data_IF_690177953197
#
_entry.id   IF_690177953197
#
_cell.length_a   1.000
_cell.length_b   1.000
_cell.length_c   1.000
_cell.angle_alpha   90.00
_cell.angle_beta   90.00
_cell.angle_gamma   90.00
#
_symmetry.space_group_name_H-M   'P 1'
#
loop_
_entity.id
_entity.type
_entity.pdbx_description
1 polymer ?
#
# COMPACT_ATOMS: atom_id res chain seq x y z
N UNK A 1 -3.26 -22.31 11.56
CA UNK A 1 -2.43 -20.53 11.08
C UNK A 1 -4.03 -19.61 11.90
N UNK A 2 -3.18 -18.65 12.13
CA UNK A 2 -3.94 -17.59 13.00
C UNK A 2 -3.42 -16.40 11.91
N UNK A 3 -4.95 -16.03 11.36
CA UNK A 3 -4.45 -14.86 10.51
C UNK A 3 -3.96 -13.20 10.59
N UNK A 4 -4.10 -13.61 12.07
CA UNK A 4 -3.74 -12.06 12.79
C UNK A 4 -2.48 -11.74 13.12
N UNK A 5 -1.33 -12.82 13.02
CA UNK A 5 -0.55 -13.07 13.44
C UNK A 5 0.71 -14.10 12.40
N UNK A 6 -0.04 -14.24 11.02
CA UNK A 6 0.59 -15.20 10.82
C UNK A 6 2.42 -15.01 10.02
N UNK A 7 3.07 -13.48 10.22
CA UNK A 7 4.12 -13.37 10.02
C UNK A 7 5.10 -13.66 11.20
N UNK A 8 4.55 -14.04 11.82
CA UNK A 8 4.82 -14.81 13.79
C UNK A 8 6.52 -16.00 12.91
N UNK A 9 5.48 -16.07 11.97
CA UNK A 9 6.71 -17.60 11.82
C UNK A 9 7.60 -17.32 10.28
N UNK A 10 8.03 -16.17 10.17
CA UNK A 10 8.87 -15.89 9.32
C UNK A 10 10.38 -15.40 10.00
N UNK A 11 11.42 -15.60 9.39
CA UNK A 11 12.45 -15.20 9.48
C UNK A 11 13.12 -13.90 9.91
N UNK A 12 13.05 -13.71 10.57
CA UNK A 12 13.86 -11.92 11.57
C UNK A 12 15.00 -11.45 10.07
N UNK A 13 15.61 -12.21 9.52
CA UNK A 13 16.43 -12.45 8.45
C UNK A 13 16.19 -12.15 6.65
N UNK A 14 15.06 -12.83 6.88
CA UNK A 14 14.31 -12.41 5.42
C UNK A 14 13.91 -11.55 5.05
N UNK A 15 14.22 -11.40 3.57
CA UNK A 15 14.27 -9.56 3.49
C UNK A 15 12.68 -9.47 2.96
N UNK A 16 12.02 -8.23 2.92
CA UNK A 16 10.70 -7.98 2.92
C UNK A 16 10.04 -8.64 1.50
N UNK A 17 11.18 -8.34 0.32
CA UNK A 17 11.42 -8.52 -0.74
C UNK A 17 11.10 -10.17 -1.27
N UNK A 18 11.14 -11.16 -0.01
CA UNK A 18 10.82 -12.37 -0.48
C UNK A 18 10.22 -12.92 0.28
N UNK A 19 8.51 -12.19 0.03
CA UNK A 19 7.58 -12.54 1.29
C UNK A 19 6.43 -12.43 -0.39
N UNK A 20 5.57 -13.08 -0.29
CA UNK A 20 4.02 -13.05 -1.03
C UNK A 20 3.06 -12.42 0.28
N UNK A 21 3.00 -11.13 -0.06
CA UNK A 21 2.10 -10.84 0.82
C UNK A 21 0.87 -10.03 -0.11
N UNK A 22 -0.35 -10.44 0.78
CA UNK A 22 -1.86 -10.34 0.19
C UNK A 22 -1.89 -8.64 0.62
N UNK A 23 -2.73 -8.04 0.19
CA UNK A 23 -3.17 -6.80 -0.28
C UNK A 23 -4.43 -6.28 -0.69
N UNK A 24 -4.77 -5.45 -0.55
CA UNK A 24 -5.67 -4.70 -1.41
C UNK A 24 -5.97 -3.06 -1.89
N UNK A 25 -6.66 -3.63 -3.07
CA UNK A 25 -7.06 -2.28 -3.30
C UNK A 25 -7.67 -1.44 -3.49
N UNK A 26 -7.67 -0.17 -3.34
CA UNK A 26 -8.29 1.07 -2.67
C UNK A 26 -8.78 0.41 -1.17
N UNK A 27 -7.75 0.43 -0.11
CA UNK A 27 -8.08 -0.23 0.80
C UNK A 27 -9.63 0.09 1.67
N UNK A 28 -9.42 1.18 1.47
CA UNK A 28 -10.69 2.45 2.15
C UNK A 28 -12.23 2.29 1.93
N UNK A 29 -11.97 1.73 0.61
CA UNK A 29 -13.42 1.64 -0.47
C UNK A 29 -15.10 0.99 0.08
N UNK A 30 -14.72 0.66 1.12
CA UNK A 30 -15.58 -0.43 2.27
C UNK A 30 -16.97 0.39 2.80
N UNK A 31 -17.21 1.79 2.38
CA UNK A 31 -18.36 2.58 2.24
C UNK A 31 -18.81 3.03 1.47
N UNK A 32 -18.37 2.81 0.16
CA UNK A 32 -19.05 3.18 -1.08
C UNK A 32 -20.22 2.75 -1.35
N UNK A 33 -21.21 3.68 -0.64
CA UNK A 33 -22.89 3.22 -0.94
C UNK A 33 -23.16 4.30 -1.90
N UNK A 34 -22.48 5.24 -3.22
CA UNK A 34 -23.47 6.07 -4.13
C UNK A 34 -23.78 5.78 -5.08
N UNK A 35 -25.10 5.55 -4.69
CA UNK A 35 -25.81 5.22 -5.99
C UNK A 35 -25.20 5.25 -7.53
N UNK A 36 -24.59 4.52 -8.16
CA UNK A 36 -24.69 4.96 -9.53
C UNK A 36 -23.29 4.67 -9.46
N UNK A 37 -22.39 4.92 -8.04
CA UNK A 37 -20.63 4.24 -8.27
C UNK A 37 -20.55 2.99 -7.95
N UNK A 38 -20.62 1.91 -8.40
CA UNK A 38 -20.69 0.57 -8.18
C UNK A 38 -19.23 0.02 -8.84
N UNK A 39 -18.65 0.91 -9.69
CA UNK A 39 -17.25 0.99 -10.17
C UNK A 39 -15.91 1.33 -8.69
N UNK A 40 -16.66 2.08 -7.91
CA UNK A 40 -15.65 3.00 -6.87
C UNK A 40 -15.79 1.54 -5.62
N UNK A 41 -16.62 0.78 -5.64
CA UNK A 41 -16.30 0.18 -3.95
C UNK A 41 -15.45 -1.34 -4.51
N UNK A 42 -14.24 -1.09 -4.10
CA UNK A 42 -13.30 -2.47 -4.17
C UNK A 42 -13.28 -3.52 -3.19
N UNK A 43 -13.96 -3.14 -2.08
CA UNK A 43 -13.67 -3.89 -0.97
C UNK A 43 -15.18 -3.74 0.43
N UNK A 44 -15.84 -4.69 0.87
CA UNK A 44 -16.48 -5.10 1.78
C UNK A 44 -15.96 -4.76 2.67
N UNK A 45 -14.74 -5.18 3.39
CA UNK A 45 -14.35 -5.52 4.39
C UNK A 45 -13.98 -4.40 5.11
N UNK A 46 -13.99 -3.34 6.53
CA UNK A 46 -13.73 -2.63 7.03
C UNK A 46 -12.05 -2.49 6.74
N UNK A 47 -11.11 -1.93 7.66
CA UNK A 47 -9.56 -1.87 7.63
C UNK A 47 -8.98 -3.11 8.69
N UNK A 48 -9.83 -2.80 9.76
CA UNK A 48 -9.81 -3.68 11.03
C UNK A 48 -9.72 -4.91 10.56
N UNK A 49 -10.92 -5.32 9.84
CA UNK A 49 -11.22 -6.97 9.31
C UNK A 49 -10.44 -7.29 8.42
N UNK A 50 -10.06 -6.49 6.84
CA UNK A 50 -8.98 -6.65 6.33
C UNK A 50 -7.50 -7.43 7.22
N UNK A 51 -7.16 -6.20 7.71
CA UNK A 51 -5.95 -6.79 9.01
C UNK A 51 -6.12 -7.95 9.49
N UNK A 52 -7.42 -8.40 10.28
CA UNK A 52 -7.78 -10.02 10.95
C UNK A 52 -7.57 -10.93 9.67
N UNK A 53 -7.87 -10.70 8.92
CA UNK A 53 -7.93 -11.66 7.52
C UNK A 53 -6.57 -11.77 6.98
N UNK A 54 -5.50 -11.03 7.54
CA UNK A 54 -4.58 -11.07 7.10
C UNK A 54 -3.74 -10.75 6.01
N UNK A 55 -4.52 -9.34 5.10
CA UNK A 55 -3.82 -8.53 4.71
C UNK A 55 -2.58 -7.42 4.83
N UNK A 56 -1.47 -7.41 4.54
CA UNK A 56 -0.33 -6.99 5.46
C UNK A 56 -0.09 -5.39 4.19
N UNK A 57 -0.75 -5.54 2.94
CA UNK A 57 -0.40 -4.53 1.89
C UNK A 57 -1.35 -3.17 1.74
N UNK A 58 -2.06 -2.49 1.99
CA UNK A 58 -3.02 -1.85 1.90
C UNK A 58 -2.64 -0.40 0.91
N UNK A 59 -3.56 0.09 0.06
CA UNK A 59 -3.43 1.15 -0.78
C UNK A 59 -4.31 1.93 -0.01
N UNK A 60 -3.61 3.19 0.45
CA UNK A 60 -4.41 4.29 0.72
C UNK A 60 -4.09 5.60 -0.30
N UNK A 61 -5.80 5.77 -0.90
CA UNK A 61 -5.72 6.77 -2.04
C UNK A 61 -5.95 7.86 -1.17
N UNK A 62 -5.09 9.07 -0.82
CA UNK A 62 -5.77 10.13 -0.46
C UNK A 62 -6.12 11.69 -0.83
N UNK A 63 -6.88 12.11 -0.65
CA UNK A 63 -6.75 13.91 -1.62
C UNK A 63 -6.96 14.49 -0.05
N UNK A 64 -5.93 15.60 -0.82
CA UNK A 64 -5.88 17.02 0.44
C UNK A 64 -6.79 17.70 0.37
N UNK A 65 -7.33 17.96 1.77
CA UNK A 65 -8.38 18.81 1.99
C UNK A 65 -8.45 19.80 2.94
N UNK A 66 -8.18 21.08 3.02
CA UNK A 66 -8.42 21.82 3.94
C UNK A 66 -7.10 21.59 5.42
N UNK A 67 -6.01 20.97 4.84
CA UNK A 67 -5.06 20.67 5.60
C UNK A 67 -5.15 19.05 6.40
N UNK A 68 -6.07 18.43 5.80
CA UNK A 68 -5.89 16.77 6.41
C UNK A 68 -6.61 15.85 4.63
N UNK A 69 -5.94 14.52 5.56
CA UNK A 69 -6.03 14.09 3.76
C UNK A 69 -7.87 13.04 4.41
N UNK A 70 -8.31 13.02 3.55
CA UNK A 70 -9.20 12.32 3.03
C UNK A 70 -9.54 11.20 2.03
N UNK A 71 -10.09 9.98 2.60
CA UNK A 71 -9.76 8.85 1.38
C UNK A 71 -10.90 8.96 0.23
N UNK A 72 -10.17 8.52 -0.74
CA UNK A 72 -10.80 8.78 -2.19
C UNK A 72 -10.54 7.74 -3.16
N UNK A 73 -11.44 7.46 -3.95
CA UNK A 73 -11.46 6.86 -5.42
C UNK A 73 -11.68 7.51 -6.94
N UNK A 74 -10.50 8.59 -6.75
CA UNK A 74 -10.33 9.27 -8.40
C UNK A 74 -11.28 10.69 -6.96
N UNK A 75 -11.99 11.26 -7.87
CA UNK A 75 -12.79 12.97 -7.41
C UNK A 75 -13.89 12.18 -6.23
N UNK A 76 -14.31 10.38 -5.96
CA UNK A 76 -15.00 10.35 -5.00
C UNK A 76 -14.47 10.07 -3.32
N UNK A 77 -15.70 10.95 -2.59
CA UNK A 77 -15.07 10.98 -1.37
C UNK A 77 -15.62 9.11 -0.64
N UNK A 78 -14.80 8.61 -0.08
CA UNK A 78 -15.01 7.25 0.58
C UNK A 78 -15.70 6.98 2.04
N UNK A 79 -16.15 8.43 2.56
CA UNK A 79 -16.36 8.60 3.65
C UNK A 79 -15.79 8.33 4.67
N UNK A 80 -14.44 8.57 4.54
CA UNK A 80 -13.42 8.09 5.20
C UNK A 80 -12.30 8.82 5.68
N UNK A 81 -11.43 8.86 6.78
CA UNK A 81 -10.87 9.73 6.87
C UNK A 81 -9.01 9.12 6.89
N UNK A 82 -8.19 9.51 6.76
CA UNK A 82 -6.85 8.90 6.99
C UNK A 82 -6.60 8.46 7.93
N UNK A 83 -6.72 9.63 9.02
CA UNK A 83 -6.52 9.85 10.33
C UNK A 83 -6.87 8.65 11.48
N UNK A 84 -8.42 7.88 11.10
CA UNK A 84 -8.81 6.80 11.27
C UNK A 84 -8.71 5.46 10.26
N UNK A 85 -8.14 5.61 9.55
CA UNK A 85 -7.56 4.52 8.72
C UNK A 85 -6.04 4.44 9.21
N UNK A 86 -5.31 5.27 9.51
CA UNK A 86 -3.80 5.14 9.97
C UNK A 86 -3.89 4.82 11.46
N UNK A 87 -5.14 5.31 12.32
CA UNK A 87 -5.09 4.73 13.69
C UNK A 87 -5.59 3.35 13.85
N UNK A 88 -6.20 2.61 13.09
CA UNK A 88 -6.45 1.81 12.88
C UNK A 88 -5.37 0.92 12.69
N UNK A 89 -4.88 0.77 11.65
CA UNK A 89 -3.46 -0.18 11.25
C UNK A 89 -1.93 0.43 12.60
N UNK A 90 -2.32 1.36 13.15
CA UNK A 90 -1.13 1.28 14.26
C UNK A 90 -1.49 0.73 15.55
N UNK A 91 -2.69 0.73 15.95
CA UNK A 91 -3.19 -0.07 16.86
C UNK A 91 -3.10 -1.82 16.83
N UNK A 92 -3.49 -2.03 14.96
CA UNK A 92 -3.09 -3.64 14.71
C UNK A 92 -1.52 -3.90 15.19
N UNK A 93 -0.80 -3.03 14.40
CA UNK A 93 1.06 -3.52 14.42
C UNK A 93 1.38 -3.39 15.93
N UNK A 94 0.36 -2.43 16.81
CA UNK A 94 0.86 -2.29 18.42
C UNK A 94 0.12 -3.68 18.92
N UNK A 95 -1.01 -4.29 18.65
CA UNK A 95 -1.48 -5.60 19.23
C UNK A 95 -0.43 -6.62 18.66
N UNK A 96 -0.25 -6.91 17.73
CA UNK A 96 0.47 -8.15 16.92
C UNK A 96 1.99 -7.56 16.50
N UNK A 97 2.65 -7.69 17.35
CA UNK A 97 3.83 -6.76 17.23
C UNK A 97 4.84 -7.86 15.87
N UNK A 98 4.62 -8.96 16.05
CA UNK A 98 4.98 -9.95 14.88
C UNK A 98 4.93 -9.46 13.58
N UNK A 99 3.78 -8.56 13.18
CA UNK A 99 3.48 -8.11 12.26
C UNK A 99 3.96 -7.11 11.92
N UNK A 100 3.84 -6.56 10.26
CA UNK A 100 4.12 -5.21 9.78
C UNK A 100 3.23 -5.02 8.70
N UNK A 101 2.47 -3.45 8.71
CA UNK A 101 1.99 -3.23 7.45
C UNK A 101 2.66 -2.67 6.60
N UNK A 102 2.59 -3.06 5.08
CA UNK A 102 3.43 -1.90 3.96
C UNK A 102 1.79 -0.98 3.55
N UNK A 103 2.00 0.34 3.80
CA UNK A 103 1.19 1.28 3.50
C UNK A 103 1.91 1.55 2.33
N UNK A 104 0.69 1.52 0.90
CA UNK A 104 0.76 2.35 0.16
C UNK A 104 0.46 3.76 0.33
N UNK A 105 1.06 4.97 -0.22
CA UNK A 105 0.16 6.23 0.19
C UNK A 105 0.43 7.26 -1.47
N UNK A 106 -1.10 6.66 -1.81
CA UNK A 106 -0.95 7.83 -3.37
C UNK A 106 -2.25 9.45 -2.86
N UNK A 107 -1.27 10.48 -3.88
CA UNK A 107 -2.13 11.57 -4.05
C UNK A 107 -3.08 11.06 -5.05
N UNK A 108 -4.66 11.25 -4.84
CA UNK A 108 -5.62 10.65 -5.51
C UNK A 108 -6.19 11.81 -6.58
N UNK A 109 -6.02 12.69 -5.59
CA UNK A 109 -6.91 13.52 -6.82
C UNK A 109 -6.70 15.37 -6.15
N UNK A 110 -6.80 16.69 -7.07
CA UNK A 110 -6.40 17.85 -7.01
C UNK A 110 -6.36 18.28 -4.88
N UNK A 111 -5.60 18.77 -5.05
CA UNK A 111 -5.84 19.93 -3.64
C UNK A 111 -7.04 20.36 -3.55
N UNK A 112 -7.44 20.77 -2.37
CA UNK A 112 -8.38 21.84 -2.07
C UNK A 112 -8.53 22.09 -0.68
N UNK A 113 -8.47 23.65 -1.10
CA UNK A 113 -8.35 24.86 0.49
C UNK A 113 -7.03 24.15 1.37
N UNK A 114 -6.52 24.04 0.94
CA UNK A 114 -5.00 23.24 1.80
C UNK A 114 -4.01 24.55 1.29
N UNK A 115 -3.04 24.95 2.50
CA UNK A 115 -1.85 25.89 2.73
C UNK A 115 -1.16 25.05 2.45
N UNK A 116 -0.54 23.90 2.80
CA UNK A 116 0.41 22.92 2.74
C UNK A 116 0.42 22.12 2.01
N UNK A 117 1.62 21.85 1.30
CA UNK A 117 1.68 20.53 0.29
C UNK A 117 1.63 19.33 0.87
N UNK A 118 0.80 17.97 0.16
CA UNK A 118 0.65 16.99 0.63
C UNK A 118 2.04 16.49 1.49
N UNK A 119 3.00 16.37 0.81
CA UNK A 119 4.08 15.20 1.69
C UNK A 119 4.37 16.74 3.06
N UNK A 120 4.24 17.82 3.01
CA UNK A 120 4.13 18.58 4.56
C UNK A 120 3.22 17.83 5.25
N UNK A 121 2.10 18.14 4.60
CA UNK A 121 0.90 17.86 5.76
C UNK A 121 0.99 15.64 6.19
N UNK A 122 1.36 15.03 5.25
CA UNK A 122 1.80 13.35 5.47
C UNK A 122 2.58 13.22 6.40
N UNK A 123 3.81 14.04 6.59
CA UNK A 123 4.90 14.72 7.38
C UNK A 123 4.62 14.58 8.73
N UNK A 124 4.21 15.79 8.91
CA UNK A 124 3.37 17.38 10.13
C UNK A 124 2.49 16.32 10.62
N UNK A 125 1.59 15.92 10.30
CA UNK A 125 -0.04 15.17 10.52
C UNK A 125 0.44 13.83 11.07
N UNK A 126 0.84 13.01 10.24
CA UNK A 126 0.34 11.21 10.40
C UNK A 126 2.07 10.58 10.73
N UNK A 127 3.31 11.23 10.29
CA UNK A 127 4.63 10.61 10.50
C UNK A 127 4.87 10.95 11.95
N UNK A 128 5.13 12.07 11.67
CA UNK A 128 5.81 12.57 13.13
C UNK A 128 4.80 12.39 14.46
N UNK A 129 3.91 12.26 15.01
CA UNK A 129 2.87 11.95 15.73
C UNK A 129 3.39 10.63 16.37
N UNK A 130 3.71 9.37 15.42
CA UNK A 130 3.68 8.58 15.42
C UNK A 130 5.06 7.84 15.27
N UNK A 131 6.34 8.47 14.70
CA UNK A 131 7.64 8.68 14.03
C UNK A 131 8.52 7.46 14.37
N UNK A 132 7.89 7.17 15.59
CA UNK A 132 8.67 4.98 16.22
C UNK A 132 7.90 4.11 15.41
N UNK A 133 7.03 4.07 14.71
CA UNK A 133 5.88 3.17 14.39
C UNK A 133 6.58 3.07 12.71
N UNK A 134 6.85 3.84 11.96
CA UNK A 134 7.33 4.38 10.87
C UNK A 134 8.36 3.80 10.33
N UNK A 135 8.54 2.94 9.74
CA UNK A 135 9.91 2.96 8.91
C UNK A 135 9.58 3.97 7.36
N UNK A 136 10.89 4.83 7.74
CA UNK A 136 11.00 5.59 6.48
C UNK A 136 12.57 5.32 5.61
N UNK A 137 13.22 4.14 5.67
CA UNK A 137 14.00 4.31 4.88
C UNK A 137 13.66 3.96 3.60
N UNK A 138 14.60 4.40 2.62
CA UNK A 138 14.32 3.84 1.04
C UNK A 138 15.10 2.71 0.60
N UNK A 139 15.21 1.46 1.56
CA UNK A 139 15.81 0.67 1.64
C UNK A 139 15.08 -1.08 1.68
N UNK A 140 15.18 -2.47 1.02
CA UNK A 140 14.59 -3.48 1.45
C UNK A 140 14.88 -3.68 2.90
N UNK A 141 13.99 -3.48 3.61
CA UNK A 141 14.60 -4.00 5.31
C UNK A 141 14.41 -5.76 5.39
N UNK A 142 14.68 -6.17 6.23
CA UNK A 142 14.77 -7.58 6.49
C UNK A 142 13.38 -6.99 7.52
N UNK A 143 12.95 -8.79 8.19
CA UNK A 143 11.18 -8.81 8.35
C UNK A 143 11.86 -7.97 10.41
N UNK A 144 12.94 -8.21 10.62
CA UNK A 144 13.28 -8.22 12.09
C UNK A 144 13.30 -6.48 12.10
N UNK A 145 13.52 -5.41 11.15
CA UNK A 145 13.48 -4.16 11.41
C UNK A 145 12.21 -3.79 11.15
N UNK A 146 11.23 -4.33 10.61
CA UNK A 146 10.16 -3.78 10.01
C UNK A 146 8.86 -4.46 11.41
N UNK A 147 9.14 -5.40 12.28
CA UNK A 147 8.15 -5.60 12.99
C UNK A 147 7.63 -4.86 13.71
N UNK A 148 6.13 -4.87 14.18
CA UNK A 148 5.10 -3.94 14.65
C UNK A 148 5.31 -2.46 14.52
N UNK A 149 5.73 -2.24 12.79
CA UNK A 149 6.05 -0.76 11.99
C UNK A 149 5.33 -0.51 10.83
N UNK A 150 4.48 0.45 10.34
CA UNK A 150 4.58 0.88 9.65
C UNK A 150 5.29 0.82 8.17
N UNK A 151 5.56 0.48 7.02
CA UNK A 151 6.45 0.63 5.95
C UNK A 151 5.72 1.28 5.10
N UNK A 152 6.46 2.23 4.74
CA UNK A 152 5.33 3.38 4.15
C UNK A 152 6.34 3.44 2.34
N UNK A 153 5.36 2.95 1.73
CA UNK A 153 5.43 2.88 0.09
C UNK A 153 5.13 4.13 -0.41
N UNK A 154 5.98 4.96 -0.33
CA UNK A 154 5.18 6.10 -1.39
C UNK A 154 5.15 6.64 -2.55
N UNK A 155 3.96 6.69 -2.77
CA UNK A 155 3.26 7.24 -4.43
C UNK A 155 3.27 8.32 -4.57
N UNK A 156 3.38 9.27 -3.95
CA UNK A 156 3.65 11.04 -3.88
C UNK A 156 5.48 11.81 -3.71
N UNK A 157 4.88 12.69 -4.32
CA UNK A 157 6.36 13.75 -4.30
C UNK A 157 6.46 14.62 -3.65
N UNK A 158 7.76 14.91 -3.19
CA UNK A 158 8.41 16.07 -2.43
C UNK A 158 8.72 15.84 -1.45
N UNK A 159 9.13 14.80 -0.60
CA UNK A 159 10.01 14.46 0.03
C UNK A 159 10.47 12.67 0.02
N UNK A 160 11.41 12.22 1.23
CA UNK A 160 12.25 10.94 0.85
C UNK A 160 12.26 9.78 1.92
N UNK A 161 10.62 10.20 2.14
CA UNK A 161 9.70 8.94 3.28
C UNK A 161 9.62 8.13 3.06
N UNK A 162 10.20 6.69 3.27
CA UNK A 162 9.74 5.62 3.23
C UNK A 162 10.80 5.05 1.52
N UNK A 163 9.95 4.05 1.26
CA UNK A 163 10.37 2.88 -0.52
C UNK A 163 9.59 3.80 -1.01
N UNK A 164 10.47 4.69 -1.76
CA UNK A 164 10.25 4.88 -3.09
C UNK A 164 9.37 4.59 -3.95
N UNK A 165 8.14 4.82 -4.30
CA UNK A 165 7.53 4.36 -5.76
C UNK A 165 7.03 5.69 -6.11
N UNK A 166 7.30 6.91 -6.13
CA UNK A 166 7.01 8.42 -6.56
C UNK A 166 6.44 8.24 -8.25
N UNK A 167 7.51 7.49 -9.01
CA UNK A 167 7.78 7.30 -10.73
C UNK A 167 6.70 6.38 -10.90
N UNK A 168 5.54 6.31 -10.96
CA UNK A 168 4.90 5.02 -10.97
C UNK A 168 4.09 5.44 -12.65
N UNK A 169 4.14 4.51 -13.26
CA UNK A 169 3.48 4.92 -14.85
C UNK A 169 2.20 4.47 -14.57
N UNK A 170 1.37 4.84 -15.46
CA UNK A 170 -0.09 4.64 -15.94
C UNK A 170 0.07 3.32 -16.40
N UNK A 171 -1.02 3.06 -16.29
CA UNK A 171 -1.91 1.20 -16.64
C UNK A 171 -0.95 0.71 -17.41
N UNK A 172 0.12 0.14 -17.11
CA UNK A 172 1.41 -0.76 -17.38
C UNK A 172 2.25 -1.28 -16.84
N UNK A 173 2.83 -2.42 -17.18
CA UNK A 173 4.22 -2.90 -16.54
C UNK A 173 5.34 -2.20 -16.58
N UNK A 174 5.83 -1.89 -15.33
CA UNK A 174 7.24 -1.09 -15.55
C UNK A 174 7.94 -1.45 -14.22
N UNK A 175 8.76 -0.51 -14.39
CA UNK A 175 10.12 -0.94 -13.10
C UNK A 175 10.73 0.69 -12.95
N UNK A 176 10.57 0.85 -11.19
CA UNK A 176 10.94 1.86 -10.65
C UNK A 176 12.57 1.64 -10.24
N UNK A 177 13.43 2.59 -10.95
CA UNK A 177 15.07 1.62 -10.27
C UNK A 177 15.26 2.90 -8.95
N UNK A 178 15.79 2.25 -8.03
CA UNK A 178 15.89 3.18 -6.61
C UNK A 178 17.47 3.12 -7.03
N UNK A 179 18.19 3.32 -5.85
CA UNK A 179 19.56 2.90 -5.91
C UNK A 179 20.19 1.68 -5.90
N UNK A 180 19.58 1.11 -4.70
CA UNK A 180 20.25 -0.43 -4.15
C UNK A 180 19.13 -1.37 -4.59
N UNK A 181 18.17 -0.99 -5.41
CA UNK A 181 16.91 -2.11 -5.41
C UNK A 181 15.99 -1.56 -6.12
N UNK A 182 15.20 -2.44 -7.07
CA UNK A 182 13.94 -2.18 -8.37
C UNK A 182 12.72 -2.23 -7.59
N UNK A 183 11.99 -1.75 -7.92
CA UNK A 183 10.56 -2.24 -7.94
C UNK A 183 9.73 -2.50 -9.55
N UNK A 184 9.41 -3.63 -9.22
CA UNK A 184 8.66 -3.92 -10.48
C UNK A 184 7.18 -4.01 -10.06
N UNK A 185 6.71 -3.59 -11.17
CA UNK A 185 5.26 -3.47 -10.97
C UNK A 185 4.31 -3.58 -12.40
N UNK A 186 3.02 -4.35 -11.88
CA UNK A 186 1.90 -4.82 -13.02
C UNK A 186 1.11 -3.94 -12.70
N UNK A 187 0.20 -2.85 -13.26
CA UNK A 187 -0.88 -1.92 -12.86
C UNK A 187 -1.76 -1.70 -13.96
N UNK A 188 -1.99 -2.91 -15.06
CA UNK A 188 -3.23 -2.46 -15.90
C UNK A 188 -4.28 -2.59 -15.75
N UNK A 189 -4.62 -1.81 -15.25
CA UNK A 189 -6.35 -1.34 -14.54
C UNK A 189 -7.33 -1.36 -15.70
N UNK A 190 -7.23 -0.93 -16.49
CA UNK A 190 -8.10 0.07 -17.29
C UNK A 190 -8.22 -1.18 -18.73
N UNK A 191 -9.58 -0.64 -19.38
CA UNK A 191 -9.83 -1.36 -20.41
C UNK A 191 -10.57 -2.55 -20.59
N UNK A 192 -10.53 -3.46 -19.60
CA UNK A 192 -11.78 -4.20 -19.38
C UNK A 192 -12.92 -4.78 -19.31
N UNK A 193 -13.46 -5.54 -19.80
CA UNK A 193 -14.72 -5.97 -20.16
C UNK A 193 -14.75 -7.19 -19.36
N UNK A 194 -15.93 -8.15 -19.36
CA UNK A 194 -16.29 -9.48 -19.28
C UNK A 194 -15.54 -10.12 -19.79
N UNK A 195 -15.62 -9.56 -21.38
CA UNK A 195 -14.79 -10.87 -22.93
C UNK A 195 -13.27 -10.73 -22.45
N UNK A 196 -12.55 -9.25 -22.33
CA UNK A 196 -10.94 -8.64 -22.31
C UNK A 196 -10.93 -8.95 -20.98
N UNK A 197 -11.00 -9.56 -19.71
CA UNK A 197 -10.34 -9.49 -18.35
C UNK A 197 -9.71 -10.99 -18.30
N UNK A 198 -9.43 -11.67 -19.66
CA UNK A 198 -8.68 -12.57 -19.83
C UNK A 198 -6.83 -11.77 -19.89
N UNK A 199 -7.18 -10.64 -20.60
CA UNK A 199 -5.83 -9.74 -21.02
C UNK A 199 -5.15 -9.53 -19.47
N UNK A 200 -5.93 -9.09 -18.84
CA UNK A 200 -5.50 -8.93 -17.29
C UNK A 200 -5.27 -9.68 -16.54
N UNK A 201 -5.71 -10.95 -16.45
CA UNK A 201 -4.86 -12.13 -15.97
C UNK A 201 -3.98 -12.90 -16.39
N UNK A 202 -3.49 -12.27 -18.04
CA UNK A 202 -1.78 -12.85 -18.40
C UNK A 202 -1.15 -11.97 -18.35
N UNK A 203 -1.23 -10.79 -18.45
CA UNK A 203 -0.48 -9.77 -17.51
C UNK A 203 -0.09 -10.15 -15.94
N UNK A 204 -0.98 -10.60 -15.19
CA UNK A 204 -0.68 -11.51 -13.51
C UNK A 204 -0.12 -12.30 -13.61
N UNK A 205 -0.34 -13.30 -14.63
CA UNK A 205 0.41 -14.78 -14.55
C UNK A 205 2.17 -14.42 -15.10
N UNK A 206 2.19 -13.25 -16.20
CA UNK A 206 3.54 -13.15 -16.65
C UNK A 206 4.66 -12.12 -15.42
N UNK A 207 3.48 -11.63 -14.60
CA UNK A 207 4.50 -10.92 -13.89
C UNK A 207 4.93 -11.84 -12.76
N UNK A 208 3.56 -13.00 -12.21
CA UNK A 208 3.95 -13.56 -11.15
C UNK A 208 5.36 -14.84 -11.52
N UNK A 209 5.21 -15.50 -12.89
CA UNK A 209 6.32 -16.21 -13.13
C UNK A 209 7.47 -15.82 -13.25
N UNK A 210 7.62 -14.57 -13.83
CA UNK A 210 9.21 -13.27 -13.84
C UNK A 210 9.16 -13.14 -11.89
N UNK A 211 8.29 -12.99 -11.24
CA UNK A 211 8.81 -12.87 -9.97
C UNK A 211 9.21 -14.69 -9.32
N UNK A 212 9.01 -15.45 -9.62
CA UNK A 212 9.26 -17.17 -9.34
C UNK A 212 10.44 -17.24 -9.82
N UNK A 213 10.87 -16.77 -11.29
CA UNK A 213 12.32 -17.21 -11.83
C UNK A 213 13.62 -16.07 -11.08
N UNK A 214 12.93 -15.09 -10.53
CA UNK A 214 13.70 -13.93 -9.50
C UNK A 214 14.14 -14.67 -8.40
N UNK A 215 13.20 -15.47 -8.08
CA UNK A 215 13.07 -15.95 -6.67
C UNK A 215 14.48 -17.17 -6.42
N UNK A 216 13.92 -18.02 -7.79
CA UNK A 216 14.80 -19.13 -7.86
C UNK A 216 16.52 -19.06 -8.15
N UNK A 217 16.74 -17.88 -8.88
CA UNK A 217 17.88 -16.92 -9.48
C UNK A 217 18.72 -16.94 -8.40
N UNK A 218 17.99 -16.80 -7.10
CA UNK A 218 18.88 -16.21 -5.71
C UNK A 218 19.22 -17.46 -5.05
N UNK A 219 18.46 -18.60 -5.22
CA UNK A 219 19.55 -20.29 -4.54
C UNK A 219 20.51 -20.56 -5.46
N UNK A 220 20.86 -20.44 -6.39
CA UNK A 220 21.73 -20.77 -7.45
C UNK A 220 23.17 -20.53 -6.62
N UNK A 221 23.62 -21.64 -5.93
CA UNK A 221 24.94 -21.59 -5.74
C UNK A 221 25.77 -21.87 -6.21
#
# INVERSE_FOLDING_TARGET
MNMRNWMSHLSDTQLLSQISIPGTHDSASFRSNVFGAGFTQTQSWNIRKQLDQGVRFLDARCRLINNVFTMHHGAVFLKQQFGDFITTCIDFVKRNPSEFIILSVKQEHTVENSTKSFHKVMRARYIEPHNEIFYLDNKIPNIGEIRGKIVLLRRYSGDKAGIDASHWKNDTSFEIKNKDFNIYVQDHYDGYTALSLHFKRKFIECSLKDAQKKAHSRYVY
#
